data_IF_962271449695
#
_entry.id   IF_962271449695
#
_cell.length_a   1.000
_cell.length_b   1.000
_cell.length_c   1.000
_cell.angle_alpha   90.00
_cell.angle_beta   90.00
_cell.angle_gamma   90.00
#
_symmetry.space_group_name_H-M   'P 1'
#
loop_
_entity.id
_entity.type
_entity.pdbx_description
1 polymer ?
#
# COMPACT_ATOMS: atom_id res chain seq x y z
N UNK A 1 -12.36 26.21 3.34
CA UNK A 1 -12.38 24.96 2.94
C UNK A 1 -10.94 24.38 3.37
N UNK A 2 -11.07 23.40 3.74
CA UNK A 2 -9.95 22.66 4.61
C UNK A 2 -8.81 21.75 3.67
N UNK A 3 -7.33 22.37 3.18
CA UNK A 3 -6.73 21.76 2.45
C UNK A 3 -6.08 20.74 2.69
N UNK A 4 -5.85 19.52 1.59
CA UNK A 4 -5.12 18.41 1.89
C UNK A 4 -4.11 18.05 0.23
N UNK A 5 -3.24 17.36 0.20
CA UNK A 5 -2.65 17.29 -0.92
C UNK A 5 -2.26 16.08 -1.03
N UNK A 6 -1.92 15.51 -2.30
CA UNK A 6 -0.26 14.34 -2.03
C UNK A 6 0.75 14.61 -2.53
N UNK A 7 1.60 14.60 -2.36
CA UNK A 7 3.09 14.72 -2.38
C UNK A 7 3.69 13.41 -3.08
N UNK A 8 4.34 13.78 -4.29
CA UNK A 8 5.04 12.67 -4.35
C UNK A 8 5.89 13.63 -6.47
N UNK A 9 6.97 12.49 -6.21
CA UNK A 9 7.50 13.02 -7.67
C UNK A 9 8.06 11.69 -8.47
N UNK A 10 7.35 10.96 -9.96
CA UNK A 10 6.40 11.99 -10.24
C UNK A 10 4.79 12.32 -9.37
N UNK A 11 4.15 12.95 -10.27
CA UNK A 11 2.39 13.30 -9.13
C UNK A 11 1.76 13.23 -10.55
N UNK A 12 1.80 13.56 -11.66
CA UNK A 12 0.62 13.89 -12.26
C UNK A 12 -0.22 13.05 -12.85
N UNK A 13 0.41 11.71 -12.70
CA UNK A 13 -0.42 10.84 -12.93
C UNK A 13 -1.45 10.08 -11.55
N UNK A 14 -1.29 10.86 -10.36
CA UNK A 14 -1.56 10.49 -8.97
C UNK A 14 -3.20 10.46 -9.45
N UNK A 15 -3.90 9.29 -8.99
CA UNK A 15 -5.48 8.99 -8.87
C UNK A 15 -5.91 10.02 -7.47
N UNK A 16 -4.98 9.72 -6.79
CA UNK A 16 -5.89 10.29 -5.09
C UNK A 16 -6.27 11.53 -5.45
N UNK A 17 -6.29 12.76 -6.45
CA UNK A 17 -7.18 13.78 -6.08
C UNK A 17 -9.21 13.54 -6.83
N UNK A 18 -8.86 12.55 -7.40
CA UNK A 18 -10.16 12.51 -8.29
C UNK A 18 -10.76 11.10 -7.26
N UNK A 19 -9.64 10.49 -6.07
CA UNK A 19 -10.77 9.49 -5.24
C UNK A 19 -11.25 10.28 -3.76
N UNK A 20 -10.22 11.36 -3.40
CA UNK A 20 -11.09 11.96 -2.32
C UNK A 20 -11.16 13.17 -2.38
N UNK A 21 -11.61 13.41 -3.93
CA UNK A 21 -13.07 14.02 -4.23
C UNK A 21 -14.04 13.48 -4.16
N UNK A 22 -14.43 11.96 -4.48
CA UNK A 22 -15.48 11.27 -4.21
C UNK A 22 -15.46 10.74 -3.40
N UNK A 23 -14.93 10.40 -2.54
CA UNK A 23 -15.06 10.36 -0.94
C UNK A 23 -15.75 11.83 -0.31
N UNK A 24 -15.22 12.96 -0.17
CA UNK A 24 -15.88 14.14 -0.25
C UNK A 24 -17.18 14.50 -0.46
N UNK A 25 -17.40 14.03 -1.68
CA UNK A 25 -18.84 14.23 -2.14
C UNK A 25 -19.90 12.95 -1.08
N UNK A 26 -19.65 12.29 -1.63
CA UNK A 26 -19.99 10.56 -1.10
C UNK A 26 -20.00 11.29 0.69
N UNK A 27 -19.48 11.19 1.38
CA UNK A 27 -19.65 11.79 2.59
C UNK A 27 -19.87 12.95 2.84
N UNK A 28 -20.40 13.75 2.37
CA UNK A 28 -21.13 15.90 2.36
C UNK A 28 -19.44 15.85 2.96
N UNK A 29 -18.60 15.82 2.93
CA UNK A 29 -17.47 16.73 3.58
C UNK A 29 -17.17 18.08 2.55
N UNK A 30 -16.53 19.17 3.15
CA UNK A 30 -16.05 19.89 2.41
C UNK A 30 -14.55 20.16 3.03
N UNK A 31 -13.60 19.69 1.42
CA UNK A 31 -12.25 20.05 1.32
C UNK A 31 -11.94 20.16 0.32
N UNK A 32 -10.27 20.53 0.05
CA UNK A 32 -9.74 21.04 -1.38
C UNK A 32 -8.39 19.80 -1.13
N UNK A 33 -8.38 19.07 -2.24
CA UNK A 33 -7.57 17.86 -2.32
C UNK A 33 -7.08 17.84 -3.56
N UNK A 34 -5.22 18.41 -3.84
CA UNK A 34 -4.45 18.58 -4.85
C UNK A 34 -3.57 17.70 -4.79
N UNK A 35 -2.68 17.73 -6.45
CA UNK A 35 -1.04 16.88 -6.16
C UNK A 35 -0.75 18.12 -5.54
N UNK A 36 0.63 17.87 -5.77
CA UNK A 36 1.80 18.85 -5.45
C UNK A 36 2.98 17.98 -5.87
N UNK A 37 3.85 18.72 -6.80
CA UNK A 37 5.16 18.00 -7.00
C UNK A 37 6.22 17.90 -5.98
N UNK A 38 6.83 17.16 -5.17
CA UNK A 38 7.59 17.55 -4.46
C UNK A 38 8.88 17.55 -4.65
N UNK A 39 9.80 18.69 -4.29
CA UNK A 39 11.48 18.79 -4.72
C UNK A 39 12.66 17.98 -4.32
N UNK A 40 13.09 17.08 -4.99
CA UNK A 40 14.32 16.78 -4.43
C UNK A 40 15.30 16.71 -3.06
N UNK A 41 15.42 18.20 -3.66
CA UNK A 41 16.32 18.79 -2.67
C UNK A 41 15.58 19.40 -1.35
N UNK A 42 14.34 20.21 -1.73
CA UNK A 42 13.67 20.89 -0.70
C UNK A 42 12.54 20.66 -0.31
N UNK A 43 12.11 19.39 -0.48
CA UNK A 43 11.11 18.62 -0.01
C UNK A 43 10.20 18.88 1.40
N UNK A 44 11.17 18.77 2.42
CA UNK A 44 10.89 19.00 3.96
C UNK A 44 10.48 20.52 4.11
N UNK A 45 11.05 21.76 3.66
CA UNK A 45 10.79 22.96 3.42
C UNK A 45 9.37 23.56 2.92
N UNK A 46 9.21 22.47 1.93
CA UNK A 46 8.13 22.66 0.56
C UNK A 46 7.11 22.34 1.41
N UNK A 47 7.07 21.11 2.28
CA UNK A 47 6.06 20.01 3.08
C UNK A 47 5.69 21.34 4.48
N UNK A 48 6.75 22.01 5.07
CA UNK A 48 6.78 22.89 6.36
C UNK A 48 5.92 23.99 5.97
N UNK A 49 6.07 24.17 5.11
CA UNK A 49 5.45 25.84 4.52
C UNK A 49 3.66 25.17 4.00
N UNK A 50 3.92 24.46 3.26
CA UNK A 50 2.52 23.56 3.39
C UNK A 50 1.31 23.38 4.77
N UNK A 51 2.11 22.77 5.17
CA UNK A 51 1.24 22.70 6.82
C UNK A 51 1.01 24.41 7.66
N UNK A 52 2.52 25.51 7.55
CA UNK A 52 2.29 26.21 8.01
C UNK A 52 1.21 27.41 7.06
N UNK A 53 0.73 26.87 6.36
CA UNK A 53 -0.32 27.79 5.51
C UNK A 53 -1.62 27.11 5.81
N UNK A 54 -1.71 26.04 6.59
CA UNK A 54 -3.21 25.80 7.30
C UNK A 54 -3.47 24.56 6.37
N UNK A 55 -2.81 23.63 6.14
CA UNK A 55 -3.03 22.49 5.57
C UNK A 55 -3.52 21.58 6.20
N UNK A 56 -4.74 20.53 6.63
CA UNK A 56 -4.74 19.71 7.73
C UNK A 56 -4.43 18.32 7.65
N UNK A 57 -3.90 18.14 6.03
CA UNK A 57 -3.32 16.47 6.25
C UNK A 57 -2.80 16.33 4.89
N UNK A 58 -1.84 15.41 4.70
CA UNK A 58 -1.71 15.04 3.38
C UNK A 58 -1.31 13.86 3.01
N UNK A 59 -1.30 12.93 2.01
CA UNK A 59 -0.64 11.82 1.42
C UNK A 59 0.83 11.84 0.46
N UNK A 60 1.42 10.85 1.49
CA UNK A 60 2.75 11.01 0.51
C UNK A 60 3.24 9.42 -0.04
N UNK A 61 3.77 9.76 -1.50
CA UNK A 61 4.26 8.86 -2.23
C UNK A 61 5.53 8.82 -2.65
N UNK A 62 6.35 7.98 -3.67
CA UNK A 62 7.60 7.71 -3.78
C UNK A 62 8.30 9.15 -4.05
N UNK A 63 9.18 9.74 -3.94
CA UNK A 63 10.25 9.03 -2.78
C UNK A 63 10.20 9.19 -2.02
N UNK A 64 9.43 9.70 -1.16
CA UNK A 64 9.18 10.63 0.20
C UNK A 64 8.63 10.27 1.54
N UNK A 65 8.56 8.87 1.32
CA UNK A 65 7.80 8.27 2.43
C UNK A 65 8.55 8.06 3.58
N UNK A 66 9.54 7.86 3.47
CA UNK A 66 10.98 8.01 4.80
C UNK A 66 11.11 9.40 5.39
N UNK A 67 11.53 10.50 4.32
CA UNK A 67 11.42 11.72 4.46
C UNK A 67 10.30 12.15 5.50
N UNK A 68 8.74 12.17 4.95
CA UNK A 68 7.63 12.62 5.75
C UNK A 68 7.65 12.12 6.58
N UNK A 69 8.10 10.74 7.00
CA UNK A 69 8.09 9.84 8.49
C UNK A 69 8.93 10.56 9.30
N UNK A 70 10.30 11.32 8.98
CA UNK A 70 11.23 11.42 10.01
C UNK A 70 10.90 13.00 10.28
N UNK A 71 10.15 13.67 9.16
CA UNK A 71 9.35 14.76 9.61
C UNK A 71 8.19 15.01 10.62
N UNK A 72 7.90 13.68 11.11
CA UNK A 72 6.56 13.88 12.09
C UNK A 72 6.73 13.79 13.56
N UNK A 73 6.40 14.10 14.59
CA UNK A 73 6.81 14.17 16.29
C UNK A 73 5.77 13.13 16.79
N UNK A 74 4.77 12.37 15.95
CA UNK A 74 3.85 11.40 16.40
C UNK A 74 3.84 10.49 15.29
N UNK A 75 3.54 8.96 15.53
CA UNK A 75 3.59 8.44 14.77
C UNK A 75 3.14 6.96 14.86
N UNK A 76 2.19 6.43 14.12
CA UNK A 76 1.22 5.18 14.77
C UNK A 76 2.12 4.21 14.46
N UNK A 77 2.29 2.50 15.16
CA UNK A 77 2.51 1.60 15.16
C UNK A 77 3.37 1.07 13.71
N UNK A 78 2.14 1.33 12.88
CA UNK A 78 2.34 0.51 11.43
C UNK A 78 3.25 1.37 11.06
N UNK A 79 3.31 2.80 11.29
CA UNK A 79 4.04 3.96 10.86
C UNK A 79 6.00 3.73 11.06
N UNK A 80 5.82 3.22 12.35
CA UNK A 80 6.79 2.99 13.07
C UNK A 80 7.75 1.60 12.50
N UNK A 81 7.24 0.62 12.51
CA UNK A 81 7.65 -0.50 12.00
C UNK A 81 7.84 -0.20 10.66
N UNK A 82 7.25 0.35 10.14
CA UNK A 82 7.46 0.64 8.32
C UNK A 82 8.83 1.42 8.08
N UNK A 83 9.02 2.45 8.86
CA UNK A 83 9.87 3.43 8.72
C UNK A 83 9.18 4.56 7.93
N UNK A 84 8.34 4.94 7.55
CA UNK A 84 7.55 5.11 6.24
C UNK A 84 6.06 6.02 6.61
N UNK A 85 5.68 6.97 6.07
CA UNK A 85 4.48 7.49 6.35
C UNK A 85 3.64 7.57 4.23
N UNK A 86 2.63 7.11 4.30
CA UNK A 86 2.17 7.50 3.23
C UNK A 86 0.88 8.63 3.61
N UNK A 87 0.90 8.88 4.85
CA UNK A 87 -0.26 9.89 5.83
C UNK A 87 -0.16 10.83 6.51
N UNK A 88 0.13 11.68 6.21
CA UNK A 88 0.21 13.06 7.31
C UNK A 88 -1.07 13.68 7.87
N UNK A 89 -0.83 14.16 9.11
CA UNK A 89 -1.93 14.72 9.99
C UNK A 89 -1.57 15.52 10.90
N UNK A 90 -2.30 17.21 10.88
CA UNK A 90 -1.90 18.30 11.50
C UNK A 90 -3.01 17.77 12.69
N UNK A 91 -2.04 17.72 13.69
CA UNK A 91 -2.74 18.14 15.15
C UNK A 91 -3.52 19.15 15.59
N UNK A 92 -4.34 19.37 16.70
CA UNK A 92 -5.09 20.61 17.75
C UNK A 92 -3.15 21.02 17.78
N UNK A 93 -2.35 20.02 18.50
CA UNK A 93 -1.62 20.77 18.93
C UNK A 93 -0.58 21.56 18.03
N UNK A 94 -0.47 21.69 17.04
CA UNK A 94 0.40 22.02 15.78
C UNK A 94 1.29 20.62 15.21
N UNK A 95 1.40 19.92 16.05
CA UNK A 95 2.36 18.87 15.43
C UNK A 95 1.74 18.16 13.96
N UNK A 96 2.46 17.26 13.42
CA UNK A 96 2.39 16.07 12.69
C UNK A 96 2.57 14.84 13.00
N UNK A 97 1.05 13.62 12.65
CA UNK A 97 1.08 12.68 13.24
C UNK A 97 1.16 11.93 11.78
N UNK A 98 2.14 11.06 12.11
CA UNK A 98 2.46 9.70 10.39
C UNK A 98 1.85 8.62 10.78
N UNK A 99 1.33 8.29 9.27
CA UNK A 99 0.67 7.06 9.55
C UNK A 99 0.88 6.13 8.46
N UNK A 100 0.82 4.73 8.64
CA UNK A 100 0.98 4.24 7.02
C UNK A 100 -0.46 3.38 6.88
N UNK A 101 -1.07 3.73 5.68
CA UNK A 101 -2.41 3.12 5.25
C UNK A 101 -2.42 2.47 4.28
N UNK A 102 -1.14 1.90 3.58
CA UNK A 102 -0.67 0.86 2.58
C UNK A 102 -1.62 -0.47 3.12
N UNK A 103 -1.19 -1.09 3.98
CA UNK A 103 -1.17 -2.29 4.91
C UNK A 103 -2.86 -2.57 5.15
N UNK A 104 -3.11 -1.68 5.91
CA UNK A 104 -4.73 -1.68 6.45
C UNK A 104 -5.40 -1.87 5.02
N UNK A 105 -4.94 -0.57 4.10
CA UNK A 105 -5.65 -0.74 2.82
C UNK A 105 -5.84 -2.20 1.54
N UNK A 106 -4.39 -2.66 2.19
CA UNK A 106 -4.38 -4.15 1.80
C UNK A 106 -5.37 -5.07 2.01
N UNK A 107 -5.34 -5.03 3.28
CA UNK A 107 -6.26 -6.08 4.48
C UNK A 107 -7.74 -6.07 3.73
N UNK A 108 -7.94 -4.36 3.24
CA UNK A 108 -9.48 -4.13 3.31
C UNK A 108 -9.98 -4.44 1.85
N UNK A 109 -8.78 -4.41 0.93
CA UNK A 109 -9.22 -5.32 -0.25
C UNK A 109 -9.28 -6.42 -0.41
N UNK A 110 -8.41 -7.46 0.03
CA UNK A 110 -8.53 -8.65 0.05
C UNK A 110 -9.71 -9.22 1.14
N UNK A 111 -10.18 -8.20 2.28
CA UNK A 111 -11.51 -8.84 2.35
C UNK A 111 -12.85 -8.63 1.72
N UNK A 112 -12.72 -7.42 1.02
CA UNK A 112 -13.57 -7.32 -0.51
C UNK A 112 -13.75 -8.48 -1.08
N UNK A 113 -12.37 -8.92 -1.37
CA UNK A 113 -11.82 -9.80 -2.69
C UNK A 113 -12.82 -11.07 -1.53
N UNK A 114 -12.66 -11.47 -0.65
CA UNK A 114 -13.05 -12.47 0.12
C UNK A 114 -11.97 -13.60 0.02
N UNK A 115 -10.45 -13.20 0.02
CA UNK A 115 -9.37 -13.70 0.09
C UNK A 115 -8.39 -14.02 1.34
N UNK A 116 -9.19 -12.87 2.14
CA UNK A 116 -8.54 -13.08 3.86
C UNK A 116 -9.27 -14.03 4.89
N UNK A 117 -8.69 -14.96 5.17
CA UNK A 117 -9.06 -15.57 6.20
C UNK A 117 -8.29 -15.50 7.40
N UNK A 118 -8.26 -15.70 8.32
CA UNK A 118 -7.21 -15.83 9.35
C UNK A 118 -6.64 -17.46 10.36
N UNK A 119 -5.57 -17.43 9.88
CA UNK A 119 -4.61 -18.82 10.04
C UNK A 119 -4.09 -18.84 8.10
N UNK A 120 -4.25 -17.87 7.13
CA UNK A 120 -4.34 -18.89 5.89
C UNK A 120 -2.56 -18.19 5.55
N UNK A 121 -1.91 -19.21 4.77
CA UNK A 121 -0.18 -19.11 4.44
C UNK A 121 -0.32 -18.10 3.52
N UNK A 122 0.48 -17.13 3.84
CA UNK A 122 0.67 -16.12 2.19
C UNK A 122 2.08 -15.48 1.73
N UNK A 123 2.17 -16.26 1.21
CA UNK A 123 3.52 -16.02 0.09
C UNK A 123 3.77 -14.46 -0.13
N UNK A 124 4.63 -13.48 0.22
CA UNK A 124 4.83 -12.42 -0.13
C UNK A 124 6.79 -11.94 -0.73
N UNK A 125 6.35 -11.67 -2.45
CA UNK A 125 7.92 -11.51 -2.72
C UNK A 125 8.26 -10.21 -2.63
N UNK A 126 9.25 -10.12 -2.48
CA UNK A 126 9.77 -8.87 -2.12
C UNK A 126 10.10 -8.51 -0.60
N UNK A 127 11.35 -7.65 0.17
CA UNK A 127 11.83 -7.26 1.13
C UNK A 127 11.68 -5.83 1.37
N UNK A 128 10.89 -5.20 0.10
CA UNK A 128 11.12 -3.40 -0.03
C UNK A 128 9.73 -2.47 0.74
N UNK A 129 10.62 -0.95 1.17
CA UNK A 129 9.66 -0.70 1.69
C UNK A 129 7.62 -0.73 1.27
N UNK A 130 7.60 -1.12 0.07
CA UNK A 130 6.06 -1.23 0.00
C UNK A 130 5.67 -2.44 1.02
N UNK A 131 6.21 -3.99 0.89
CA UNK A 131 6.24 -4.86 2.08
C UNK A 131 6.30 -4.24 3.72
N UNK A 132 7.56 -3.22 3.74
CA UNK A 132 7.41 -2.95 5.21
C UNK A 132 5.60 -2.44 5.85
N UNK A 133 5.35 -1.54 4.66
CA UNK A 133 4.00 -1.09 5.19
C UNK A 133 3.38 -1.89 5.15
N UNK A 134 2.79 -3.44 4.41
CA UNK A 134 2.15 -4.15 4.72
C UNK A 134 1.69 -5.31 6.02
N UNK A 135 3.21 -5.86 6.50
CA UNK A 135 3.50 -6.52 7.12
C UNK A 135 2.36 -6.65 8.50
N UNK A 136 2.44 -5.61 9.55
CA UNK A 136 2.07 -5.41 10.34
C UNK A 136 0.42 -5.50 10.48
N UNK A 137 -0.28 -5.09 9.35
CA UNK A 137 -1.62 -5.20 9.40
C UNK A 137 -1.67 -6.86 9.02
N UNK A 138 -1.32 -7.80 8.06
CA UNK A 138 -1.31 -8.50 7.81
C UNK A 138 -1.02 -9.89 8.96
N UNK A 139 -0.37 -9.53 9.48
CA UNK A 139 0.13 -10.17 10.98
C UNK A 139 -1.38 -10.13 11.79
N UNK A 140 -1.57 -9.14 12.12
CA UNK A 140 -2.98 -8.12 12.78
C UNK A 140 -3.95 -9.01 12.93
N UNK A 141 -4.44 -9.66 11.36
CA UNK A 141 -5.31 -10.14 10.64
C UNK A 141 -4.78 -11.97 10.76
N UNK A 142 -4.13 -12.42 11.24
CA UNK A 142 -3.55 -13.38 12.08
C UNK A 142 -3.35 -14.28 10.56
N UNK A 143 -2.54 -13.80 10.37
CA UNK A 143 -2.24 -14.49 8.53
C UNK A 143 -0.23 -15.18 9.07
N UNK A 144 -0.26 -16.24 8.25
CA UNK A 144 1.22 -17.14 8.37
C UNK A 144 2.21 -16.04 6.92
N UNK A 145 3.24 -15.56 7.39
CA UNK A 145 3.66 -15.27 6.00
C UNK A 145 4.90 -16.43 5.73
N UNK A 146 5.22 -16.26 4.36
CA UNK A 146 6.77 -16.77 4.10
C UNK A 146 6.63 -15.65 3.01
N UNK A 147 8.18 -15.03 3.82
CA UNK A 147 8.61 -13.86 3.07
C UNK A 147 9.74 -14.04 2.29
N UNK A 148 9.56 -14.14 1.16
CA UNK A 148 10.98 -14.42 -0.11
C UNK A 148 11.42 -13.14 -0.86
N UNK A 149 12.61 -13.35 -0.30
CA UNK A 149 13.51 -11.84 -1.74
C UNK A 149 14.45 -12.77 -2.14
N UNK A 150 14.84 -11.99 -3.21
CA UNK A 150 16.14 -12.18 -3.81
C UNK A 150 17.32 -12.65 -3.03
N UNK A 151 17.98 -11.05 -2.13
CA UNK A 151 18.60 -10.64 -0.55
C UNK A 151 18.20 -11.21 0.12
N UNK A 152 18.39 -12.83 0.61
CA UNK A 152 17.74 -13.46 1.92
C UNK A 152 17.99 -12.91 3.34
N UNK A 153 19.16 -12.28 3.45
CA UNK A 153 19.48 -11.06 4.63
C UNK A 153 18.50 -10.07 4.85
N UNK A 154 18.02 -9.63 3.96
CA UNK A 154 16.70 -8.53 3.87
C UNK A 154 15.55 -8.97 3.87
N UNK A 155 15.60 -10.08 3.79
CA UNK A 155 13.83 -11.04 4.34
C UNK A 155 14.33 -11.23 5.72
N UNK A 156 15.50 -12.09 6.34
CA UNK A 156 15.57 -12.16 7.36
C UNK A 156 15.26 -11.23 8.67
N UNK A 157 16.31 -9.85 7.95
CA UNK A 157 16.10 -8.91 9.27
C UNK A 157 14.77 -7.83 9.41
N UNK A 158 13.83 -7.88 8.29
CA UNK A 158 12.62 -7.77 8.19
C UNK A 158 12.12 -9.14 8.63
N UNK A 159 11.74 -9.67 8.50
CA UNK A 159 11.19 -11.14 9.17
C UNK A 159 11.04 -11.20 10.92
N UNK A 160 12.52 -10.93 11.21
CA UNK A 160 13.10 -10.37 12.56
C UNK A 160 12.30 -9.25 13.67
N UNK A 161 12.29 -8.31 12.72
CA UNK A 161 11.70 -7.10 13.07
C UNK A 161 10.43 -7.61 13.42
N UNK A 162 9.65 -7.92 12.69
CA UNK A 162 8.28 -8.32 12.58
C UNK A 162 7.29 -9.60 13.32
N UNK A 163 8.29 -10.80 14.04
CA UNK A 163 8.21 -11.70 14.44
C UNK A 163 7.36 -11.43 15.97
N UNK A 164 7.66 -10.48 16.54
CA UNK A 164 6.89 -10.86 18.30
C UNK A 164 4.76 -10.18 17.64
N UNK A 165 5.09 -9.58 16.11
CA UNK A 165 3.31 -9.81 15.76
C UNK A 165 2.95 -10.66 15.06
N UNK A 166 3.80 -11.99 14.91
CA UNK A 166 3.16 -13.14 14.55
C UNK A 166 3.77 -14.16 13.78
N UNK A 167 3.26 -14.82 12.88
CA UNK A 167 4.04 -15.88 12.02
C UNK A 167 4.60 -15.57 10.66
N UNK A 168 5.56 -15.25 10.93
CA UNK A 168 6.48 -14.57 9.83
C UNK A 168 7.98 -15.98 9.39
N UNK A 169 8.09 -16.17 8.57
CA UNK A 169 9.49 -16.38 8.43
C UNK A 169 10.03 -15.97 6.65
N UNK A 170 11.10 -15.81 6.37
CA UNK A 170 12.22 -15.26 5.36
C UNK A 170 12.63 -16.63 4.76
N UNK A 171 12.78 -16.44 3.14
CA UNK A 171 13.64 -17.66 2.21
C UNK A 171 13.82 -16.81 0.73
N UNK A 172 14.76 -17.48 0.49
CA UNK A 172 15.77 -17.18 -0.72
C UNK A 172 14.56 -17.16 -1.44
N UNK A 173 14.51 -16.52 -3.30
CA UNK A 173 13.39 -16.39 -3.81
C UNK A 173 13.61 -17.66 -4.43
N UNK A 174 14.86 -18.29 -4.83
CA UNK A 174 14.93 -19.34 -5.50
C UNK A 174 14.80 -20.67 -4.25
N UNK A 175 14.46 -20.41 -3.29
CA UNK A 175 14.52 -21.93 -2.20
C UNK A 175 12.74 -21.48 -1.46
N UNK A 176 11.77 -20.91 -2.07
CA UNK A 176 10.78 -21.08 -2.00
C UNK A 176 10.11 -22.56 -1.57
N UNK A 177 9.79 -22.98 -0.47
CA UNK A 177 8.84 -24.30 -0.24
C UNK A 177 7.52 -24.18 -1.38
N UNK A 178 7.94 -25.67 -2.01
CA UNK A 178 6.86 -26.29 -2.98
C UNK A 178 5.46 -26.59 -2.10
N UNK A 179 4.68 -25.78 -1.57
CA UNK A 179 3.80 -25.72 -0.69
C UNK A 179 2.64 -24.71 -1.18
N UNK A 180 0.96 -25.42 -1.16
CA UNK A 180 0.15 -24.23 -1.21
C UNK A 180 -0.05 -23.48 -0.11
N UNK A 181 -0.58 -22.56 -1.06
CA UNK A 181 -0.16 -20.70 -0.71
C UNK A 181 -2.28 -20.59 -0.92
N UNK A 182 -2.68 -20.13 0.44
CA UNK A 182 -4.11 -19.50 -0.29
C UNK A 182 -3.84 -17.73 -0.73
N UNK A 183 -2.65 -17.09 -0.72
CA UNK A 183 -1.86 -15.97 -1.20
C UNK A 183 -1.23 -16.09 -1.47
N UNK A 184 -0.63 -15.29 -2.86
CA UNK A 184 0.97 -15.22 -3.37
C UNK A 184 0.41 -13.02 -3.48
N UNK A 185 1.08 -12.59 -2.63
CA UNK A 185 1.18 -11.12 -3.26
C UNK A 185 2.76 -10.51 -3.80
N UNK A 186 2.79 -10.08 -4.72
CA UNK A 186 3.88 -9.30 -5.42
C UNK A 186 3.75 -7.96 -4.61
N UNK A 187 5.16 -7.70 -4.74
CA UNK A 187 5.10 -6.23 -3.62
C UNK A 187 6.62 -6.14 -4.08
N UNK A 188 7.19 -6.38 -5.50
CA UNK A 188 8.43 -6.22 -5.74
C UNK A 188 8.20 -5.19 -7.37
N UNK A 189 9.14 -4.38 -7.04
CA UNK A 189 9.20 -2.89 -7.99
C UNK A 189 9.47 -3.39 -9.64
N UNK A 190 9.98 -4.94 -10.32
CA UNK A 190 9.99 -5.47 -11.18
C UNK A 190 8.82 -5.03 -12.07
N UNK A 191 7.63 -4.49 -12.27
CA UNK A 191 6.16 -4.33 -13.01
C UNK A 191 6.52 -2.91 -13.26
N UNK A 192 7.31 -2.42 -12.71
CA UNK A 192 7.38 -0.86 -12.69
C UNK A 192 8.73 -0.54 -14.25
N UNK A 193 9.45 -2.26 -14.14
CA UNK A 193 9.94 -2.17 -15.09
C UNK A 193 9.49 -3.08 -16.75
N UNK A 194 8.44 -3.01 -16.54
CA UNK A 194 7.78 -4.23 -17.61
C UNK A 194 8.11 -5.51 -17.20
N UNK A 195 8.96 -5.86 -16.25
CA UNK A 195 9.01 -7.30 -15.71
C UNK A 195 8.47 -8.11 -14.59
N UNK A 196 8.06 -9.57 -14.33
CA UNK A 196 7.47 -10.10 -13.71
C UNK A 196 8.46 -10.32 -12.56
N UNK A 197 8.02 -10.54 -10.96
CA UNK A 197 8.66 -11.27 -10.17
C UNK A 197 9.53 -12.84 -10.48
N UNK A 198 10.98 -12.66 -10.31
CA UNK A 198 11.35 -14.21 -10.88
C UNK A 198 11.39 -14.54 -9.68
N UNK A 199 9.58 -15.65 -9.58
CA UNK A 199 9.36 -16.36 -9.10
C UNK A 199 9.01 -17.55 -9.89
N UNK A 200 9.06 -18.61 -9.91
CA UNK A 200 8.77 -20.23 -10.68
C UNK A 200 7.54 -20.19 -10.49
N UNK A 201 7.27 -20.48 -11.61
CA UNK A 201 5.18 -20.86 -12.37
C UNK A 201 5.44 -22.30 -11.53
N UNK A 202 5.76 -22.84 -11.39
CA UNK A 202 5.49 -24.31 -10.11
C UNK A 202 4.45 -23.76 -8.91
N UNK A 203 5.45 -22.23 -8.77
CA UNK A 203 5.03 -22.10 -7.12
C UNK A 203 3.98 -21.60 -7.08
N UNK A 204 3.68 -20.68 -8.05
CA UNK A 204 2.43 -19.96 -8.43
C UNK A 204 1.39 -20.60 -8.70
N UNK A 205 1.54 -21.45 -9.56
CA UNK A 205 0.54 -22.96 -9.47
C UNK A 205 0.08 -23.57 -8.32
N UNK A 206 0.90 -23.56 -7.89
CA UNK A 206 0.34 -23.93 -6.18
C UNK A 206 -0.49 -22.86 -5.37
N UNK A 207 -0.92 -21.54 -5.58
CA UNK A 207 -1.48 -20.77 -5.19
C UNK A 207 -3.03 -20.90 -5.36
N UNK A 208 -4.18 -20.39 -4.40
CA UNK A 208 -5.55 -20.21 -4.69
C UNK A 208 -5.94 -19.04 -5.15
N UNK A 209 -4.95 -17.96 -4.68
CA UNK A 209 -5.21 -16.30 -5.35
C UNK A 209 -3.40 -15.26 -5.58
N UNK A 210 -3.52 -14.69 -6.27
CA UNK A 210 -2.33 -13.89 -6.39
C UNK A 210 -2.76 -12.55 -6.69
N UNK A 211 -2.47 -11.90 -6.00
CA UNK A 211 -2.45 -9.88 -6.11
C UNK A 211 -0.81 -9.73 -6.37
N UNK A 212 -1.06 -8.56 -6.93
CA UNK A 212 -0.14 -7.28 -7.47
C UNK A 212 -0.13 -6.17 -6.85
N UNK A 213 0.84 -5.71 -6.05
CA UNK A 213 0.52 -4.42 -5.21
C UNK A 213 0.59 -3.06 -5.91
N UNK A 214 1.25 -3.81 -7.50
CA UNK A 214 0.74 -2.89 -8.39
C UNK A 214 -0.17 -2.70 -9.35
N UNK A 215 -0.84 -1.69 -10.12
CA UNK A 215 -1.67 -1.53 -10.91
C UNK A 215 -1.38 -0.90 -11.99
N UNK A 216 -2.22 -1.23 -13.34
CA UNK A 216 -2.29 -0.73 -14.54
C UNK A 216 -3.52 -0.25 -15.17
N UNK A 217 -3.64 0.47 -16.10
CA UNK A 217 -4.59 0.95 -16.50
C UNK A 217 -4.55 0.64 -18.00
N UNK A 218 -5.83 -0.07 -18.55
CA UNK A 218 -5.88 -0.53 -19.72
C UNK A 218 -5.01 -1.85 -20.33
N UNK A 219 -5.27 -2.68 -18.92
CA UNK A 219 -3.85 -3.92 -19.58
C UNK A 219 -3.62 -4.68 -17.98
N UNK A 220 -3.46 -5.63 -17.82
CA UNK A 220 -2.71 -6.62 -16.67
C UNK A 220 -1.71 -5.87 -16.28
N UNK A 221 -1.41 -5.69 -15.23
CA UNK A 221 0.38 -5.73 -15.06
C UNK A 221 1.37 -7.04 -15.13
N UNK A 222 2.66 -6.97 -15.30
CA UNK A 222 3.31 -8.34 -15.86
C UNK A 222 3.02 -9.19 -15.02
N UNK A 223 2.73 -9.44 -13.56
CA UNK A 223 3.04 -10.57 -12.68
C UNK A 223 1.24 -11.04 -12.72
N UNK A 224 0.21 -10.29 -13.37
CA UNK A 224 -1.07 -10.88 -13.08
C UNK A 224 -1.03 -11.25 -14.70
N UNK A 225 -0.07 -10.55 -15.76
CA UNK A 225 -0.31 -11.34 -16.95
C UNK A 225 0.40 -12.84 -17.19
N UNK A 226 1.52 -12.76 -16.39
CA UNK A 226 2.20 -13.92 -16.00
C UNK A 226 1.33 -15.20 -15.30
N UNK A 227 0.53 -15.03 -14.03
CA UNK A 227 -0.48 -15.64 -13.39
C UNK A 227 -1.39 -16.29 -14.61
N UNK A 228 -1.80 -15.31 -15.15
CA UNK A 228 -3.00 -15.76 -15.97
C UNK A 228 -2.65 -16.47 -17.24
N UNK A 229 -1.24 -16.71 -17.69
CA UNK A 229 -0.91 -17.10 -18.54
C UNK A 229 -0.27 -18.64 -18.07
N UNK A 230 -0.78 -19.08 -16.48
CA UNK A 230 -0.54 -20.59 -16.18
C UNK A 230 -1.75 -20.96 -15.58
N UNK A 231 -2.91 -20.14 -16.27
CA UNK A 231 -3.88 -20.41 -15.84
C UNK A 231 -4.82 -20.21 -14.94
N UNK A 232 -4.05 -19.16 -13.85
CA UNK A 232 -4.81 -18.96 -12.63
C UNK A 232 -5.98 -17.60 -12.99
N UNK A 233 -7.02 -18.15 -11.87
CA UNK A 233 -8.33 -17.20 -12.84
C UNK A 233 -8.54 -16.19 -11.16
N UNK A 234 -8.30 -16.56 -10.18
CA UNK A 234 -8.21 -15.68 -8.59
C UNK A 234 -6.90 -14.57 -9.16
N UNK A 235 -6.91 -13.64 -9.56
CA UNK A 235 -5.82 -12.75 -9.52
C UNK A 235 -6.36 -11.21 -9.64
N UNK A 236 -6.08 -10.36 -8.48
CA UNK A 236 -6.37 -9.46 -9.10
C UNK A 236 -5.06 -8.34 -8.76
N UNK A 237 -5.30 -6.87 -9.30
CA UNK A 237 -3.79 -6.04 -9.17
C UNK A 237 -4.90 -5.02 -7.76
N UNK A 238 -3.00 -4.04 -7.58
CA UNK A 238 -3.43 -3.32 -6.31
C UNK A 238 -4.66 -1.76 -6.67
N UNK A 239 -5.55 -2.14 -7.57
CA UNK A 239 -6.37 -0.55 -7.49
C UNK A 239 -7.40 -0.91 -6.13
N UNK A 240 -7.64 -1.62 -5.98
CA UNK A 240 -8.51 -1.90 -5.10
C UNK A 240 -7.81 -1.36 -3.85
N UNK A 241 -6.43 -1.91 -3.61
CA UNK A 241 -5.83 -1.14 -2.70
C UNK A 241 -5.38 0.05 -2.09
N UNK A 242 -5.34 0.95 -3.66
CA UNK A 242 -5.20 2.38 -3.94
C UNK A 242 -6.59 2.86 -3.40
N UNK A 243 -7.69 2.33 -3.61
CA UNK A 243 -8.85 3.27 -3.29
C UNK A 243 -9.07 2.48 -1.46
N UNK A 244 -8.40 1.88 -1.09
CA UNK A 244 -9.07 1.32 0.15
C UNK A 244 -7.58 2.32 1.02
N UNK A 245 -6.32 2.19 0.89
CA UNK A 245 -5.69 3.08 1.21
C UNK A 245 -5.95 4.63 1.51
N UNK A 246 -6.58 5.11 0.78
CA UNK A 246 -7.07 6.94 -0.10
C UNK A 246 -8.16 6.61 1.23
N UNK A 247 -9.34 5.67 1.63
CA UNK A 247 -10.17 5.66 2.21
C UNK A 247 -9.73 5.59 4.02
N UNK A 248 -8.93 4.56 4.00
CA UNK A 248 -7.95 5.00 6.11
C UNK A 248 -7.35 6.64 5.59
N UNK A 249 -6.63 6.71 4.80
CA UNK A 249 -6.18 8.63 5.25
C UNK A 249 -7.58 9.59 5.15
N UNK A 250 -8.89 9.04 4.33
CA UNK A 250 -9.32 9.90 4.64
C UNK A 250 -10.25 10.58 6.15
N UNK A 251 -10.73 8.46 7.01
CA UNK A 251 -11.15 8.55 8.13
C UNK A 251 -10.17 9.01 9.04
N UNK A 252 -9.13 9.07 8.99
CA UNK A 252 -8.28 9.57 9.81
C UNK A 252 -8.21 11.29 9.72
N UNK A 253 -8.43 11.51 8.99
CA UNK A 253 -8.66 13.18 8.40
C UNK A 253 -10.04 13.76 9.07
N UNK A 254 -10.92 13.15 8.98
CA UNK A 254 -12.48 13.44 8.60
C UNK A 254 -13.36 12.61 9.58
N UNK A 255 -12.91 11.33 10.41
CA UNK A 255 -13.50 11.04 11.19
C UNK A 255 -14.41 10.27 11.13
N UNK A 256 -14.65 10.12 9.15
CA UNK A 256 -15.80 8.90 8.61
C UNK A 256 -15.41 8.27 7.67
N UNK A 257 -15.62 7.18 7.76
CA UNK A 257 -14.97 5.92 6.49
C UNK A 257 -16.18 6.13 5.63
N UNK A 258 -15.76 6.37 4.08
CA UNK A 258 -16.23 6.50 2.94
C UNK A 258 -16.43 5.01 2.65
N UNK A 259 -17.53 4.52 1.64
CA UNK A 259 -17.95 3.07 0.99
C UNK A 259 -17.09 3.21 -0.06
N UNK A 260 -15.77 2.96 0.20
CA UNK A 260 -14.30 2.66 -0.52
C UNK A 260 -15.31 1.61 -1.94
N UNK A 261 -15.85 0.53 -1.58
CA UNK A 261 -16.64 0.14 -2.43
C UNK A 261 -16.73 0.17 -3.82
N UNK A 262 -18.05 1.16 -3.48
CA UNK A 262 -19.15 2.04 -4.05
C UNK A 262 -17.72 2.84 -5.14
N UNK A 263 -17.13 3.35 -4.54
CA UNK A 263 -16.37 4.59 -4.69
C UNK A 263 -14.87 3.25 -6.52
N UNK A 264 -14.39 2.04 -5.83
CA UNK A 264 -13.83 1.24 -6.98
C UNK A 264 -14.79 0.95 -7.52
N UNK A 265 -16.07 0.53 -7.53
CA UNK A 265 -16.69 -0.03 -9.04
C UNK A 265 -16.74 1.25 -9.43
N UNK A 266 -17.00 2.44 -9.28
CA UNK A 266 -16.96 3.52 -10.03
C UNK A 266 -15.87 3.88 -10.90
N UNK A 267 -14.98 3.79 -10.31
CA UNK A 267 -13.32 4.14 -10.64
C UNK A 267 -12.96 2.98 -12.03
N UNK A 268 -13.40 1.77 -11.44
CA UNK A 268 -12.98 0.38 -12.26
C UNK A 268 -13.45 0.54 -13.78
N UNK A 269 -14.52 1.35 -13.71
CA UNK A 269 -14.93 1.09 -15.43
C UNK A 269 -13.80 2.24 -15.89
N UNK A 270 -13.31 3.24 -15.80
CA UNK A 270 -12.31 4.08 -16.25
C UNK A 270 -10.99 3.77 -16.65
N UNK A 271 -10.98 2.32 -15.62
CA UNK A 271 -9.41 1.68 -15.89
C UNK A 271 -9.41 0.60 -17.10
N UNK A 272 -10.90 0.08 -17.50
CA UNK A 272 -10.78 -0.68 -18.60
C UNK A 272 -10.18 0.19 -19.71
#
# INVERSE_FOLDING_TARGET
MQLYAVWGNPIAQSKSPLIHRLFATQTQQTMEYVAKLGDLEDFEQQLQTFFAEGAQGCNITAPFKERAYALAEEHSERAKLAEACNTLKKLSNGKLYADNTDGIGLVTDLQRLGWIQPQQRILILGAGGATKGVLLPLLEAQQQIVLANRTLEKAQQLADKFKPYGTIEAVAMDAIPAQTYDLVINATSAGLSGHTAAVDGSILSLARACYDMQYAKGSDTPFIAYCKSLGLNNVSDGFGMLVAQAAHSFYLWRGVMPDFVAIYEQLKKDMV
#
